data_IF_812531349445
#
_entry.id   IF_812531349445
#
_cell.length_a   1.000
_cell.length_b   1.000
_cell.length_c   1.000
_cell.angle_alpha   90.00
_cell.angle_beta   90.00
_cell.angle_gamma   90.00
#
_symmetry.space_group_name_H-M   'P 1'
#
loop_
_entity.id
_entity.type
_entity.pdbx_description
1 polymer ?
#
# COMPACT_ATOMS: atom_id res chain seq x y z
N UNK A 1 34.46 20.80 -29.29
CA UNK A 1 33.76 20.34 -29.18
C UNK A 1 33.63 20.24 -28.76
N UNK A 2 33.63 19.71 -28.34
CA UNK A 2 32.91 19.57 -28.47
C UNK A 2 32.00 18.36 -27.30
N UNK A 3 32.11 18.38 -27.20
CA UNK A 3 31.41 18.01 -26.37
C UNK A 3 30.50 17.91 -25.82
N UNK A 4 30.11 17.35 -25.41
CA UNK A 4 29.60 17.23 -25.26
C UNK A 4 28.98 16.87 -24.35
N UNK A 5 28.55 16.40 -23.97
CA UNK A 5 28.24 16.10 -23.90
C UNK A 5 27.81 15.59 -23.02
N UNK A 6 27.32 15.20 -22.72
CA UNK A 6 27.08 15.07 -22.11
C UNK A 6 26.16 14.41 -21.28
N UNK A 7 25.78 14.20 -21.00
CA UNK A 7 25.73 14.17 -20.74
C UNK A 7 24.24 13.64 -19.57
N UNK A 8 24.33 13.65 -19.59
CA UNK A 8 24.01 13.37 -19.11
C UNK A 8 23.14 13.36 -18.69
N UNK A 9 22.86 12.66 -18.32
CA UNK A 9 22.00 12.14 -17.70
C UNK A 9 21.75 11.47 -17.25
N UNK A 10 21.10 11.46 -17.35
CA UNK A 10 21.21 11.01 -16.17
C UNK A 10 20.77 10.35 -15.61
N UNK A 11 20.06 10.61 -14.45
CA UNK A 11 20.42 9.85 -13.65
C UNK A 11 18.88 9.96 -12.77
N UNK A 12 18.72 10.43 -13.15
CA UNK A 12 17.33 9.90 -13.43
C UNK A 12 16.45 9.38 -12.64
N UNK A 13 16.83 8.33 -13.42
CA UNK A 13 16.12 7.27 -12.94
C UNK A 13 15.71 6.94 -11.86
N UNK A 14 16.79 7.46 -10.67
CA UNK A 14 16.57 6.81 -9.68
C UNK A 14 15.03 7.22 -9.19
N UNK A 15 14.58 8.44 -9.52
CA UNK A 15 13.32 8.53 -8.91
C UNK A 15 12.35 8.01 -9.18
N UNK A 16 12.29 6.94 -9.94
CA UNK A 16 11.48 5.88 -10.18
C UNK A 16 10.66 5.37 -8.63
N UNK A 17 11.83 5.31 -7.81
CA UNK A 17 11.51 4.46 -7.01
C UNK A 17 10.88 4.96 -6.13
N UNK A 18 10.45 6.26 -6.07
CA UNK A 18 9.59 6.90 -4.93
C UNK A 18 7.98 6.69 -5.51
N UNK A 19 8.33 6.06 -6.72
CA UNK A 19 6.61 5.83 -7.55
C UNK A 19 6.06 5.14 -6.76
N UNK A 20 6.83 4.47 -5.55
CA UNK A 20 5.42 3.11 -5.02
C UNK A 20 4.92 3.57 -3.40
N UNK A 21 5.22 4.92 -3.49
CA UNK A 21 4.33 5.60 -2.11
C UNK A 21 3.40 5.47 -2.69
N UNK A 22 2.60 4.83 -1.82
CA UNK A 22 1.32 5.19 -2.38
C UNK A 22 0.30 6.09 -2.11
N UNK A 23 -0.59 7.28 -2.53
CA UNK A 23 -1.51 8.19 -1.63
C UNK A 23 -2.20 7.44 -0.02
N UNK A 24 -1.44 8.12 0.89
CA UNK A 24 -2.08 8.19 1.99
C UNK A 24 -3.19 8.22 2.58
N UNK A 25 -4.03 7.40 3.22
CA UNK A 25 -5.16 8.02 3.79
C UNK A 25 -5.52 8.85 4.43
N UNK A 26 -4.76 9.42 5.14
CA UNK A 26 -4.71 10.25 6.33
C UNK A 26 -4.78 9.92 7.29
N UNK A 27 -5.21 8.60 7.46
CA UNK A 27 -6.02 8.16 9.38
C UNK A 27 -5.17 7.30 9.47
N UNK A 28 -4.14 7.16 10.87
CA UNK A 28 -3.13 6.54 10.94
C UNK A 28 -3.93 4.92 11.11
N UNK A 29 -4.76 4.55 11.52
CA UNK A 29 -5.15 3.08 11.56
C UNK A 29 -5.47 2.49 10.34
N UNK A 30 -6.22 3.15 9.23
CA UNK A 30 -6.07 3.16 7.95
C UNK A 30 -4.73 3.09 7.48
N UNK A 31 -4.23 3.55 7.64
CA UNK A 31 -2.42 3.41 7.20
C UNK A 31 -1.40 2.86 7.29
N UNK A 32 -1.77 2.48 8.91
CA UNK A 32 -0.84 1.47 9.36
C UNK A 32 -1.27 0.30 9.04
N UNK A 33 -2.93 -0.12 8.87
CA UNK A 33 -3.06 -1.44 8.43
C UNK A 33 -3.06 -2.05 6.87
N UNK A 34 -2.83 -0.97 6.11
CA UNK A 34 -2.06 -0.76 4.44
C UNK A 34 -1.36 -1.15 4.68
N UNK A 35 -0.03 -0.61 5.70
CA UNK A 35 1.45 -1.14 5.22
C UNK A 35 1.50 -2.37 5.82
N UNK A 36 0.98 -2.64 6.71
CA UNK A 36 0.99 -4.29 7.24
C UNK A 36 0.34 -5.46 6.39
N UNK A 37 -0.49 -5.18 5.32
CA UNK A 37 -1.12 -6.00 4.49
C UNK A 37 0.14 -6.05 3.50
N UNK A 38 0.47 -4.47 2.96
CA UNK A 38 1.25 -4.78 1.90
C UNK A 38 2.49 -5.60 2.14
N UNK A 39 3.41 -5.33 3.36
CA UNK A 39 4.18 -5.90 4.01
C UNK A 39 3.75 -7.41 3.98
N UNK A 40 2.67 -8.21 4.28
CA UNK A 40 2.34 -9.26 4.04
C UNK A 40 2.49 -9.72 2.78
N UNK A 41 2.34 -8.95 2.01
CA UNK A 41 1.69 -9.31 0.12
C UNK A 41 3.32 -9.46 -0.08
N UNK A 42 4.26 -8.34 0.12
CA UNK A 42 5.23 -8.87 -0.42
C UNK A 42 6.45 -9.88 0.42
N UNK A 43 6.16 -10.04 1.57
CA UNK A 43 7.14 -10.98 2.07
C UNK A 43 6.46 -12.20 2.53
N UNK A 44 5.48 -12.33 2.36
CA UNK A 44 5.11 -13.99 2.72
C UNK A 44 4.12 -14.69 1.98
N UNK A 45 3.71 -13.89 0.89
CA UNK A 45 2.52 -14.30 0.20
C UNK A 45 3.35 -14.74 -1.29
N UNK A 46 2.83 -16.04 -1.61
CA UNK A 46 3.93 -16.86 -2.30
C UNK A 46 3.69 -16.08 -3.92
N UNK A 47 4.12 -16.30 -4.78
CA UNK A 47 4.28 -15.15 -6.20
C UNK A 47 3.44 -15.43 -6.92
N UNK A 48 3.19 -16.92 -7.01
CA UNK A 48 1.29 -16.91 -7.46
C UNK A 48 0.09 -16.36 -7.10
N UNK A 49 0.44 -16.13 -5.93
CA UNK A 49 -0.88 -15.17 -5.51
C UNK A 49 -0.63 -13.56 -5.31
N UNK A 50 0.12 -13.39 -5.51
CA UNK A 50 1.47 -12.17 -4.96
C UNK A 50 0.12 -10.76 -5.94
N UNK A 51 -0.04 -10.75 -6.87
CA UNK A 51 -0.70 -9.88 -8.03
C UNK A 51 -2.37 -9.99 -8.07
N UNK A 52 -3.02 -11.04 -6.91
CA UNK A 52 -3.99 -11.18 -6.82
C UNK A 52 -4.48 -10.38 -5.64
N UNK A 53 -3.67 -10.99 -4.32
CA UNK A 53 -3.75 -10.00 -3.05
C UNK A 53 -3.33 -8.37 -3.18
N UNK A 54 -1.89 -8.38 -4.07
CA UNK A 54 -1.65 -6.86 -4.14
C UNK A 54 -3.04 -5.98 -4.59
N UNK A 55 -4.02 -6.43 -5.73
CA UNK A 55 -5.01 -6.36 -5.56
C UNK A 55 -6.29 -6.03 -4.85
N UNK A 56 -6.36 -6.97 -3.54
CA UNK A 56 -6.96 -6.58 -2.70
C UNK A 56 -6.32 -5.39 -1.84
N UNK A 57 -5.38 -5.50 -1.81
CA UNK A 57 -4.36 -3.97 -0.88
C UNK A 57 -4.88 -2.75 -1.76
N UNK A 58 -4.89 -2.60 -2.74
CA UNK A 58 -5.01 -1.66 -4.16
C UNK A 58 -6.12 -1.24 -3.99
N UNK A 59 -7.43 -2.44 -3.87
CA UNK A 59 -8.58 -1.84 -3.83
C UNK A 59 -9.32 -1.48 -2.33
N UNK A 60 -9.08 -1.86 -1.27
CA UNK A 60 -8.93 -1.39 -0.52
C UNK A 60 -8.81 0.05 -0.06
N UNK A 61 -7.30 0.42 -0.47
CA UNK A 61 -6.90 1.32 -0.27
C UNK A 61 -7.78 3.00 -1.34
N UNK A 62 -8.08 1.86 -2.70
CA UNK A 62 -9.00 3.21 -3.20
C UNK A 62 -10.37 3.16 -2.71
N UNK A 63 -10.78 2.19 -1.71
CA UNK A 63 -12.29 2.50 -1.18
C UNK A 63 -12.11 3.11 0.03
N UNK A 64 -11.47 3.23 0.53
CA UNK A 64 -11.24 4.00 1.86
C UNK A 64 -11.04 5.35 1.26
N UNK A 65 -9.56 5.89 0.41
CA UNK A 65 -9.80 6.91 -0.18
C UNK A 65 -11.35 7.79 -0.79
N UNK A 66 -12.07 7.23 -1.26
CA UNK A 66 -13.45 7.33 -1.37
C UNK A 66 -14.32 7.37 -0.07
N UNK A 67 -14.43 6.54 0.40
CA UNK A 67 -15.08 6.35 1.64
C UNK A 67 -14.90 8.16 2.10
N UNK A 68 -13.65 8.33 2.38
CA UNK A 68 -13.39 9.73 3.10
C UNK A 68 -13.72 10.70 2.60
N UNK A 69 -14.19 10.72 1.99
CA UNK A 69 -15.24 12.09 0.83
C UNK A 69 -16.46 12.39 1.27
N UNK A 70 -16.99 11.19 1.79
CA UNK A 70 -18.36 10.79 2.32
C UNK A 70 -18.72 10.16 3.38
N UNK A 71 -17.85 10.47 4.44
CA UNK A 71 -17.73 9.39 5.66
C UNK A 71 -17.71 10.51 6.59
N UNK A 72 -17.72 10.15 8.36
CA UNK A 72 -16.82 10.93 9.30
C UNK A 72 -15.65 10.43 9.08
N UNK A 73 -14.78 11.60 9.77
CA UNK A 73 -13.61 10.55 9.68
C UNK A 73 -13.21 9.43 10.49
N UNK A 74 -14.61 10.15 12.16
CA UNK A 74 -13.83 8.78 12.83
C UNK A 74 -14.77 7.77 12.60
N UNK A 75 -15.80 7.45 11.95
CA UNK A 75 -16.35 6.40 11.15
C UNK A 75 -15.71 5.43 10.82
N UNK A 76 -14.75 6.33 9.59
CA UNK A 76 -13.78 5.32 8.82
C UNK A 76 -12.63 5.01 9.33
N UNK A 77 -12.40 5.65 10.25
CA UNK A 77 -11.50 5.51 11.63
C UNK A 77 -11.50 4.05 12.32
N UNK A 78 -12.56 4.20 12.84
CA UNK A 78 -13.22 2.64 13.23
C UNK A 78 -13.35 1.42 12.55
N UNK A 79 -13.55 2.12 11.40
CA UNK A 79 -13.44 0.74 10.10
C UNK A 79 -12.17 0.33 10.14
N UNK A 80 -11.46 0.85 9.80
CA UNK A 80 -9.51 0.77 9.12
C UNK A 80 -9.33 -0.09 10.99
N UNK A 81 -9.90 0.45 12.16
CA UNK A 81 -9.15 -0.33 13.31
C UNK A 81 -9.20 -1.78 13.80
N UNK A 82 -11.11 -2.09 12.81
CA UNK A 82 -11.26 -2.77 13.03
C UNK A 82 -11.05 -3.95 11.76
N UNK A 83 -10.44 -3.90 10.73
CA UNK A 83 -9.68 -4.32 10.00
C UNK A 83 -9.33 -5.45 10.17
N UNK A 84 -7.91 -5.28 11.22
CA UNK A 84 -6.84 -6.20 11.37
C UNK A 84 -7.72 -7.31 11.83
N UNK A 85 -8.99 -6.98 12.91
CA UNK A 85 -9.67 -8.75 13.08
C UNK A 85 -10.28 -9.37 11.93
N UNK A 86 -11.18 -8.92 11.86
CA UNK A 86 -11.55 -9.05 10.16
C UNK A 86 -11.35 -9.95 9.12
N UNK A 87 -9.41 -9.47 9.34
CA UNK A 87 -8.10 -10.04 7.98
C UNK A 87 -7.63 -11.11 9.30
N UNK A 88 -8.01 -11.53 10.13
CA UNK A 88 -6.87 -12.12 10.32
C UNK A 88 -6.51 -13.73 10.63
N UNK A 89 -8.04 -13.99 9.29
CA UNK A 89 -7.66 -15.73 9.23
C UNK A 89 -7.20 -15.57 8.02
N UNK A 90 -6.92 -15.07 7.47
CA UNK A 90 -6.58 -14.61 5.68
C UNK A 90 -5.28 -14.35 6.26
N UNK A 91 -4.97 -13.32 7.01
CA UNK A 91 -3.79 -13.42 7.16
C UNK A 91 -2.70 -14.22 7.90
N UNK A 92 -3.28 -14.99 8.97
CA UNK A 92 -2.99 -16.27 9.27
C UNK A 92 -2.07 -17.25 8.58
N UNK A 93 -3.21 -17.82 7.82
CA UNK A 93 -3.14 -18.57 6.47
C UNK A 93 -1.61 -18.05 5.97
N UNK A 94 -0.90 -17.01 5.57
CA UNK A 94 0.10 -16.74 4.73
C UNK A 94 1.35 -16.59 5.95
N UNK A 95 1.32 -16.89 7.51
CA UNK A 95 2.14 -16.47 8.05
C UNK A 95 2.43 -15.00 8.55
N UNK A 96 1.13 -14.18 8.29
CA UNK A 96 1.74 -12.75 8.70
C UNK A 96 0.84 -12.33 9.97
N UNK A 97 1.37 -11.56 10.84
CA UNK A 97 0.69 -11.14 12.08
C UNK A 97 0.58 -9.77 12.16
N UNK A 98 -0.95 -9.36 12.44
CA UNK A 98 -1.23 -8.36 12.34
C UNK A 98 -1.32 -7.26 13.88
#
# INVERSE_FOLDING_TARGET
MFFRVVLAATGISLTSLTAFAADPIGIKACDDFLEKYQACVTNKVPADKKAMLQGGVDGMRNGWLRAKESMEREDLENICKAAPAQMKQSFDAFGCSL
#
